data_IF_973572752432
#
_entry.id   IF_973572752432
#
_cell.length_a   1.000
_cell.length_b   1.000
_cell.length_c   1.000
_cell.angle_alpha   90.00
_cell.angle_beta   90.00
_cell.angle_gamma   90.00
#
_symmetry.space_group_name_H-M   'P 1'
#
loop_
_entity.id
_entity.type
_entity.pdbx_description
1 polymer ?
#
# COMPACT_ATOMS: atom_id res chain seq x y z
N UNK A 1 15.84 9.28 14.78
CA UNK A 1 16.85 8.73 15.92
C UNK A 1 15.97 8.17 17.05
N UNK A 2 16.04 9.54 17.85
CA UNK A 2 15.58 9.32 19.05
C UNK A 2 14.06 9.30 19.51
N UNK A 3 13.12 10.34 18.39
CA UNK A 3 11.60 10.02 18.12
C UNK A 3 11.13 9.08 17.63
N UNK A 4 11.55 8.07 16.61
CA UNK A 4 11.49 7.13 16.62
C UNK A 4 11.49 5.95 17.24
N UNK A 5 12.23 5.84 18.09
CA UNK A 5 12.69 5.12 18.69
C UNK A 5 11.53 4.91 20.29
N UNK A 6 11.24 6.55 20.70
CA UNK A 6 9.99 6.71 21.25
C UNK A 6 8.81 6.05 21.15
N UNK A 7 8.69 6.62 19.70
CA UNK A 7 7.49 5.84 19.08
C UNK A 7 6.99 4.97 19.10
N UNK A 8 8.19 4.11 18.60
CA UNK A 8 8.27 2.29 18.10
C UNK A 8 7.68 1.54 20.00
N UNK A 9 8.86 2.44 21.47
CA UNK A 9 8.39 1.67 22.53
C UNK A 9 6.99 2.16 22.53
N UNK A 10 6.66 2.71 22.28
CA UNK A 10 5.22 3.62 22.80
C UNK A 10 3.99 2.73 22.38
N UNK A 11 4.09 2.77 20.53
CA UNK A 11 3.27 1.55 19.85
C UNK A 11 3.26 -0.16 20.16
N UNK A 12 4.48 -0.21 20.75
CA UNK A 12 4.48 -1.81 20.94
C UNK A 12 4.38 -2.15 22.51
N UNK A 13 4.22 -1.01 23.63
CA UNK A 13 3.58 -0.96 24.92
C UNK A 13 1.72 -1.09 24.03
N UNK A 14 1.30 0.12 23.71
CA UNK A 14 -0.19 -0.16 23.27
C UNK A 14 -0.87 -1.25 22.64
N UNK A 15 0.33 -1.85 21.59
CA UNK A 15 -0.12 -3.79 20.71
C UNK A 15 0.12 -4.39 21.96
N UNK A 16 0.69 -4.11 22.99
CA UNK A 16 0.22 -4.65 24.31
C UNK A 16 -0.98 -5.10 25.13
N UNK A 17 -1.56 -3.61 25.18
CA UNK A 17 -2.32 -3.24 26.08
C UNK A 17 -3.61 -3.96 25.42
N UNK A 18 -4.07 -3.44 23.88
CA UNK A 18 -5.15 -3.72 22.57
C UNK A 18 -4.83 -5.24 23.04
N UNK A 19 -3.97 -6.06 22.75
CA UNK A 19 -3.88 -7.16 22.62
C UNK A 19 -4.24 -8.51 23.83
N UNK A 20 -4.03 -7.19 25.18
CA UNK A 20 -4.54 -8.24 26.40
C UNK A 20 -6.04 -7.64 26.68
N UNK A 21 -6.85 -6.58 25.87
CA UNK A 21 -8.27 -6.60 26.35
C UNK A 21 -8.96 -7.46 25.25
N UNK A 22 -8.11 -7.68 23.71
CA UNK A 22 -9.06 -8.80 22.93
C UNK A 22 -9.32 -10.20 23.39
N UNK A 23 -8.10 -10.14 24.20
CA UNK A 23 -7.98 -11.76 24.69
C UNK A 23 -9.34 -11.83 26.12
N UNK A 24 -9.32 -10.77 26.71
CA UNK A 24 -10.81 -10.64 27.93
C UNK A 24 -11.98 -10.44 27.20
N UNK A 25 -11.95 -10.04 25.83
CA UNK A 25 -13.06 -9.76 25.34
C UNK A 25 -13.71 -10.83 24.44
N UNK A 26 -12.97 -11.43 24.04
CA UNK A 26 -12.77 -12.78 23.21
C UNK A 26 -13.34 -13.82 24.27
N UNK A 27 -13.14 -14.13 25.55
CA UNK A 27 -13.49 -14.80 26.76
C UNK A 27 -14.85 -14.59 27.02
N UNK A 28 -15.01 -12.74 26.95
CA UNK A 28 -16.35 -12.47 27.41
C UNK A 28 -17.47 -12.91 26.23
N UNK A 29 -16.95 -13.09 25.07
CA UNK A 29 -18.27 -13.62 23.98
C UNK A 29 -18.16 -14.98 23.97
N UNK A 30 -17.26 -15.72 24.30
CA UNK A 30 -17.22 -17.22 24.33
C UNK A 30 -18.39 -17.64 25.45
N UNK A 31 -17.92 -17.15 27.10
CA UNK A 31 -19.06 -17.10 28.31
C UNK A 31 -19.95 -16.47 27.85
N UNK A 32 -20.64 -15.61 27.38
CA UNK A 32 -22.04 -14.81 27.20
C UNK A 32 -23.00 -15.60 25.97
N UNK A 33 -21.95 -15.67 24.97
CA UNK A 33 -22.92 -15.81 23.71
C UNK A 33 -22.08 -16.98 22.57
N UNK A 34 -21.67 -17.74 23.70
CA UNK A 34 -21.07 -19.26 22.92
C UNK A 34 -20.02 -18.97 21.83
N UNK A 35 -19.49 -17.73 21.63
CA UNK A 35 -18.68 -17.62 20.29
C UNK A 35 -17.47 -17.76 20.37
N UNK A 36 -16.63 -18.41 19.92
CA UNK A 36 -15.51 -18.60 20.24
C UNK A 36 -14.48 -18.14 18.96
N UNK A 37 -13.37 -17.48 19.43
CA UNK A 37 -12.81 -16.46 18.52
C UNK A 37 -11.41 -16.33 19.09
N UNK A 38 -10.32 -16.66 18.09
CA UNK A 38 -8.73 -16.17 18.45
C UNK A 38 -8.33 -15.26 18.12
N UNK A 39 -8.27 -14.77 19.51
CA UNK A 39 -7.28 -13.06 19.88
C UNK A 39 -6.06 -12.57 18.98
N UNK A 40 -5.24 -14.22 18.59
CA UNK A 40 -4.04 -13.73 17.64
C UNK A 40 -4.51 -13.52 16.11
N UNK A 41 -5.98 -13.74 15.80
CA UNK A 41 -6.37 -13.88 14.27
C UNK A 41 -6.33 -11.74 14.02
N UNK A 42 -6.75 -11.20 14.80
CA UNK A 42 -6.57 -9.82 15.22
C UNK A 42 -5.36 -8.88 15.13
N UNK A 43 -4.70 -8.45 14.06
CA UNK A 43 -3.63 -8.20 13.72
C UNK A 43 -3.90 -6.10 13.51
N UNK A 44 -3.48 -5.77 14.70
CA UNK A 44 -3.56 -3.83 14.62
C UNK A 44 -2.92 -3.43 13.62
N UNK A 45 -2.40 -2.64 13.03
CA UNK A 45 -2.30 -1.70 12.78
C UNK A 45 -2.09 -0.45 12.89
N UNK A 46 -0.82 -0.10 13.16
CA UNK A 46 -0.17 1.04 13.54
C UNK A 46 0.30 1.54 12.08
N UNK A 47 -0.31 3.28 12.06
CA UNK A 47 -0.08 4.40 11.19
C UNK A 47 0.96 5.65 12.28
N UNK A 48 2.06 5.37 11.83
CA UNK A 48 2.89 6.17 12.25
C UNK A 48 2.58 8.09 12.04
N UNK A 49 2.62 8.56 13.01
CA UNK A 49 2.21 10.23 12.65
C UNK A 49 3.74 10.79 12.22
N UNK A 50 5.00 9.72 11.45
CA UNK A 50 6.29 10.08 12.03
C UNK A 50 6.41 11.03 10.16
N UNK A 51 6.91 12.54 10.51
CA UNK A 51 7.36 13.40 9.44
C UNK A 51 7.95 12.55 8.70
N UNK A 52 7.84 12.20 7.17
CA UNK A 52 8.34 11.35 5.69
C UNK A 52 8.64 12.72 5.31
N UNK A 53 10.65 11.96 4.73
CA UNK A 53 10.96 12.91 3.72
C UNK A 53 10.58 12.34 2.43
N UNK A 54 9.75 12.73 2.00
CA UNK A 54 9.13 12.51 0.63
C UNK A 54 9.98 12.73 -0.45
N UNK A 55 10.58 13.86 -0.66
CA UNK A 55 11.48 14.15 -1.42
C UNK A 55 13.04 13.45 -1.88
N UNK A 56 13.20 12.91 -1.13
CA UNK A 56 14.32 12.19 -0.31
C UNK A 56 14.33 11.06 -1.00
N UNK A 57 12.59 10.76 -1.09
CA UNK A 57 11.98 9.12 -1.65
C UNK A 57 12.09 9.63 -3.53
N UNK A 58 11.52 11.00 -3.60
CA UNK A 58 10.84 11.17 -4.88
C UNK A 58 12.51 11.03 -5.71
N UNK A 59 13.31 11.54 -5.01
CA UNK A 59 15.05 11.61 -5.87
C UNK A 59 15.55 10.07 -5.99
N UNK A 60 15.68 9.54 -5.21
CA UNK A 60 15.89 8.13 -4.94
C UNK A 60 14.97 7.50 -6.21
N UNK A 61 13.46 7.29 -6.12
CA UNK A 61 12.96 6.69 -6.82
C UNK A 61 13.31 6.65 -8.23
N UNK A 62 13.68 8.00 -8.75
CA UNK A 62 14.15 8.96 -9.66
C UNK A 62 15.48 8.31 -10.34
N UNK A 63 16.53 7.94 -9.50
CA UNK A 63 17.78 7.65 -9.89
C UNK A 63 17.58 6.21 -10.11
N UNK A 64 16.60 5.37 -9.13
CA UNK A 64 16.68 3.95 -9.35
C UNK A 64 16.16 3.41 -11.16
N UNK A 65 16.92 2.96 -11.84
CA UNK A 65 16.80 2.16 -12.75
C UNK A 65 15.08 1.57 -12.74
N UNK A 66 14.67 1.52 -14.27
CA UNK A 66 12.96 0.92 -14.56
C UNK A 66 13.23 -0.60 -13.91
N UNK A 67 12.69 -1.36 -13.64
CA UNK A 67 12.51 -2.75 -13.33
C UNK A 67 12.98 -3.38 -12.45
N UNK A 68 13.84 -2.29 -11.24
CA UNK A 68 14.12 -2.87 -10.07
C UNK A 68 13.19 -2.75 -8.87
N UNK A 69 12.40 -1.82 -9.27
CA UNK A 69 11.42 -1.55 -7.51
C UNK A 69 10.45 -1.21 -9.02
N UNK A 70 9.25 -2.28 -8.33
CA UNK A 70 7.95 -2.39 -8.59
C UNK A 70 7.28 -1.20 -9.00
N UNK A 71 6.33 -1.02 -9.69
CA UNK A 71 5.65 0.92 -9.45
C UNK A 71 4.79 0.25 -8.51
N UNK A 72 3.86 -0.59 -7.74
CA UNK A 72 2.83 -0.71 -6.77
C UNK A 72 4.14 -0.37 -5.51
N UNK A 73 5.03 -1.31 -5.29
CA UNK A 73 5.91 -0.99 -4.26
C UNK A 73 6.20 0.59 -4.25
N UNK A 74 6.46 1.41 -5.34
CA UNK A 74 7.25 2.45 -5.30
C UNK A 74 5.78 3.49 -4.82
N UNK A 75 4.88 3.27 -5.29
CA UNK A 75 3.74 3.95 -4.23
C UNK A 75 3.04 3.83 -3.53
N UNK A 76 3.99 2.74 -2.66
CA UNK A 76 3.88 2.25 -1.57
C UNK A 76 4.39 3.06 -0.56
N UNK A 77 5.81 4.38 -0.88
CA UNK A 77 6.33 4.56 -0.18
C UNK A 77 6.17 6.02 0.35
N UNK A 78 5.28 6.82 -0.65
CA UNK A 78 4.62 7.96 -0.06
C UNK A 78 3.79 8.04 0.98
N UNK A 79 4.37 8.97 1.47
CA UNK A 79 3.53 9.09 2.83
C UNK A 79 2.07 9.09 2.81
N UNK A 80 1.49 10.24 1.81
CA UNK A 80 0.17 10.82 1.27
C UNK A 80 -0.18 9.64 0.50
N UNK A 81 -0.16 8.90 0.06
CA UNK A 81 -0.75 7.33 -0.42
C UNK A 81 -0.97 6.23 0.00
N UNK A 82 -2.40 6.58 0.81
CA UNK A 82 -3.20 5.47 1.63
C UNK A 82 -3.31 3.80 0.94
N UNK A 83 -4.20 4.59 -0.38
CA UNK A 83 -4.67 3.09 -0.91
C UNK A 83 -3.61 2.79 -2.03
N UNK A 84 -3.04 2.07 -2.34
CA UNK A 84 -2.03 1.74 -3.26
C UNK A 84 -2.88 1.22 -4.90
N UNK A 85 -3.85 0.17 -4.24
CA UNK A 85 -4.75 -0.05 -5.21
C UNK A 85 -5.58 0.71 -6.25
N UNK A 86 -6.66 1.58 -5.34
CA UNK A 86 -6.95 2.40 -6.14
C UNK A 86 -5.91 3.73 -6.93
N UNK A 87 -5.09 4.03 -6.37
CA UNK A 87 -3.84 4.76 -7.02
C UNK A 87 -3.45 4.01 -8.54
N UNK A 88 -3.49 2.70 -8.44
CA UNK A 88 -2.76 2.09 -9.30
C UNK A 88 -3.75 2.33 -10.63
N UNK A 89 -5.10 2.29 -10.16
CA UNK A 89 -6.22 2.08 -11.14
C UNK A 89 -6.71 3.35 -11.72
N UNK A 90 -6.27 4.19 -11.12
CA UNK A 90 -6.01 5.79 -12.08
C UNK A 90 -5.43 5.91 -12.65
N UNK A 91 -4.18 5.73 -12.57
CA UNK A 91 -2.87 5.45 -13.28
C UNK A 91 -3.46 4.90 -14.49
N UNK A 92 -3.36 4.00 -14.33
CA UNK A 92 -3.93 3.09 -15.46
C UNK A 92 -5.19 3.37 -16.35
N UNK A 93 -5.89 4.38 -16.09
CA UNK A 93 -7.01 5.13 -16.44
C UNK A 93 -6.37 6.17 -17.27
N UNK A 94 -5.50 6.82 -16.68
CA UNK A 94 -4.96 8.45 -17.08
C UNK A 94 -3.91 7.86 -17.92
N UNK A 95 -3.82 6.93 -17.93
CA UNK A 95 -2.82 6.64 -19.11
C UNK A 95 -3.49 5.90 -20.27
N UNK A 96 -4.68 4.88 -19.61
CA UNK A 96 -5.30 4.72 -21.18
C UNK A 96 -6.08 6.08 -21.89
N UNK A 97 -6.35 6.79 -20.89
CA UNK A 97 -6.85 8.20 -21.96
C UNK A 97 -5.67 9.14 -22.24
N UNK A 98 -4.33 9.17 -22.12
CA UNK A 98 -3.44 9.97 -22.83
C UNK A 98 -2.84 9.01 -23.92
N UNK A 99 -2.49 7.82 -24.02
CA UNK A 99 -2.24 6.84 -24.90
C UNK A 99 -2.94 6.84 -26.08
N UNK A 100 -2.91 7.80 -26.84
CA UNK A 100 -3.97 7.66 -28.85
C UNK A 100 -4.12 6.29 -28.87
N UNK A 101 -5.33 6.52 -29.32
CA UNK A 101 -5.86 4.70 -29.90
C UNK A 101 -4.82 4.67 -31.03
N UNK A 102 -3.67 5.05 -30.94
CA UNK A 102 -3.23 4.20 -32.52
C UNK A 102 -2.78 3.07 -32.52
N UNK A 103 -3.45 1.91 -32.66
CA UNK A 103 -3.74 0.66 -33.15
C UNK A 103 -2.69 0.42 -34.43
N UNK A 104 -1.50 -0.27 -33.84
CA UNK A 104 -0.91 -0.91 -34.84
C UNK A 104 -1.11 -1.55 -36.37
N UNK A 105 -2.31 -2.07 -36.04
CA UNK A 105 -3.22 -2.77 -37.09
C UNK A 105 -3.62 -1.95 -37.97
N UNK A 106 -3.60 -0.76 -38.15
CA UNK A 106 -4.55 0.57 -38.77
C UNK A 106 -3.38 0.63 -40.02
N UNK A 107 -1.94 0.18 -39.58
CA UNK A 107 -0.55 0.88 -40.05
C UNK A 107 -0.38 -0.40 -40.91
N UNK A 108 -0.57 -1.65 -40.74
CA UNK A 108 -0.46 -2.86 -41.76
C UNK A 108 -0.96 -3.39 -42.96
N UNK A 109 -2.60 -2.21 -43.21
CA UNK A 109 -3.76 -2.76 -44.30
C UNK A 109 -2.90 -2.45 -45.22
N UNK A 110 -1.91 -1.46 -45.49
CA UNK A 110 -1.76 -1.06 -46.61
C UNK A 110 -0.17 -1.17 -47.37
N UNK A 111 0.28 -2.05 -46.68
CA UNK A 111 1.70 -3.00 -47.63
C UNK A 111 0.96 -3.56 -48.48
N UNK A 112 -0.29 -4.58 -48.39
CA UNK A 112 -0.24 -5.98 -49.63
C UNK A 112 -1.12 -5.55 -50.33
N UNK A 113 -1.30 -4.41 -51.25
CA UNK A 113 -1.99 -3.97 -51.84
C UNK A 113 -1.74 -3.08 -52.98
N UNK A 114 -0.16 -3.12 -53.25
CA UNK A 114 0.41 -2.50 -54.55
C UNK A 114 1.62 -3.21 -54.93
N UNK A 115 1.79 -4.33 -55.80
CA UNK A 115 2.21 -5.09 -56.09
C UNK A 115 3.20 -6.41 -55.80
#
# INVERSE_FOLDING_TARGET
>A
MILENKCTLQVKAHKNIVKNRLRFLFKYLNLRKNKDYDYKDVKPLYTLNIPSDDLAIAQMLAQVPEGIISKDTARGLFSFINNKVVEAEKVAKEQSMLRPKMDLNDLVGDVNNEL
#
